data_IF_658113595514
#
_entry.id   IF_658113595514
#
_cell.length_a   1.000
_cell.length_b   1.000
_cell.length_c   1.000
_cell.angle_alpha   90.00
_cell.angle_beta   90.00
_cell.angle_gamma   90.00
#
_symmetry.space_group_name_H-M   'P 1'
#
loop_
_entity.id
_entity.type
_entity.pdbx_description
1 polymer ?
2 polymer ?
3 non-polymer ?
4 water ?
#
# COMPACT_ATOMS: atom_id res chain seq x y z
N UNK A 12 -18.51 -13.94 -24.41
CA UNK A 12 -18.89 -14.77 -23.24
C UNK A 12 -18.72 -14.00 -21.91
N UNK A 13 -18.61 -14.69 -20.77
CA UNK A 13 -18.28 -14.07 -19.45
C UNK A 13 -16.79 -13.73 -19.41
N UNK A 14 -15.96 -14.34 -20.27
CA UNK A 14 -14.51 -13.99 -20.41
C UNK A 14 -14.35 -12.55 -20.93
N UNK A 15 -15.42 -11.96 -21.48
CA UNK A 15 -15.47 -10.54 -21.91
C UNK A 15 -15.78 -9.66 -20.69
N UNK A 16 -16.73 -10.07 -19.85
CA UNK A 16 -17.10 -9.38 -18.58
C UNK A 16 -15.86 -9.24 -17.68
N UNK A 17 -14.88 -10.14 -17.77
CA UNK A 17 -13.67 -10.12 -16.90
C UNK A 17 -12.66 -9.08 -17.43
N UNK A 18 -12.59 -8.87 -18.74
CA UNK A 18 -11.70 -7.83 -19.33
C UNK A 18 -12.30 -6.45 -19.04
N UNK A 19 -13.63 -6.34 -19.02
CA UNK A 19 -14.35 -5.10 -18.68
C UNK A 19 -13.98 -4.73 -17.25
N UNK A 20 -14.04 -5.70 -16.34
CA UNK A 20 -13.70 -5.55 -14.90
C UNK A 20 -12.25 -5.08 -14.77
N UNK A 21 -11.31 -5.79 -15.39
CA UNK A 21 -9.86 -5.50 -15.31
C UNK A 21 -9.59 -4.08 -15.80
N UNK A 22 -10.35 -3.61 -16.79
CA UNK A 22 -10.13 -2.31 -17.46
C UNK A 22 -10.79 -1.22 -16.62
N UNK A 23 -11.99 -1.47 -16.11
CA UNK A 23 -12.65 -0.56 -15.14
C UNK A 23 -11.76 -0.36 -13.91
N UNK A 24 -11.19 -1.44 -13.37
CA UNK A 24 -10.35 -1.39 -12.15
C UNK A 24 -9.07 -0.60 -12.48
N UNK A 25 -8.45 -0.90 -13.63
CA UNK A 25 -7.20 -0.21 -14.03
C UNK A 25 -7.43 1.29 -14.12
N UNK A 26 -8.54 1.72 -14.74
CA UNK A 26 -8.88 3.16 -14.89
C UNK A 26 -9.03 3.78 -13.50
N UNK A 27 -9.82 3.17 -12.58
CA UNK A 27 -9.96 3.66 -11.19
C UNK A 27 -8.58 3.80 -10.54
N UNK A 28 -7.70 2.86 -10.82
CA UNK A 28 -6.34 2.79 -10.21
C UNK A 28 -5.53 4.02 -10.67
N UNK A 29 -5.48 4.26 -11.97
CA UNK A 29 -4.76 5.42 -12.58
C UNK A 29 -5.27 6.71 -11.91
N UNK A 30 -6.58 6.84 -11.76
CA UNK A 30 -7.24 8.08 -11.31
C UNK A 30 -7.07 8.25 -9.79
N UNK A 31 -7.09 7.16 -9.04
CA UNK A 31 -7.12 7.18 -7.55
C UNK A 31 -5.73 7.48 -7.00
N UNK A 32 -4.67 7.09 -7.71
CA UNK A 32 -3.29 7.12 -7.20
C UNK A 32 -2.44 8.10 -8.02
N UNK A 33 -1.62 8.93 -7.35
CA UNK A 33 -0.89 10.00 -8.03
C UNK A 33 0.18 9.44 -8.97
N UNK A 34 0.89 8.43 -8.51
CA UNK A 34 2.12 7.90 -9.14
C UNK A 34 1.92 6.40 -9.41
N UNK A 35 1.91 6.00 -10.68
CA UNK A 35 1.85 4.58 -11.12
C UNK A 35 3.25 3.95 -10.97
N UNK A 36 3.30 2.63 -10.89
CA UNK A 36 4.58 1.88 -10.81
C UNK A 36 5.37 2.17 -12.08
N UNK A 37 4.67 2.32 -13.21
CA UNK A 37 5.26 2.70 -14.52
C UNK A 37 6.19 3.90 -14.31
N UNK A 38 5.62 5.06 -13.95
CA UNK A 38 6.39 6.32 -13.71
C UNK A 38 7.44 6.06 -12.62
N UNK A 39 7.04 5.45 -11.50
CA UNK A 39 7.90 5.24 -10.32
C UNK A 39 9.19 4.53 -10.75
N UNK A 40 9.06 3.55 -11.64
CA UNK A 40 10.19 2.71 -12.13
C UNK A 40 11.05 3.55 -13.08
N UNK A 41 10.41 4.32 -13.96
CA UNK A 41 11.07 5.27 -14.88
C UNK A 41 11.99 6.19 -14.07
N UNK A 42 11.43 6.85 -13.05
CA UNK A 42 12.16 7.78 -12.13
C UNK A 42 13.33 7.04 -11.49
N UNK A 43 13.12 5.81 -11.05
CA UNK A 43 14.10 5.04 -10.24
C UNK A 43 15.28 4.58 -11.10
N UNK A 44 15.14 4.67 -12.42
CA UNK A 44 16.17 4.26 -13.40
C UNK A 44 16.79 5.50 -14.06
N UNK A 45 16.35 6.70 -13.67
CA UNK A 45 16.74 7.97 -14.32
C UNK A 45 16.18 8.08 -15.74
N UNK A 46 15.71 6.97 -16.32
CA UNK A 46 15.23 6.85 -17.72
C UNK A 46 14.20 7.94 -18.05
N UNK A 47 13.55 8.52 -17.04
CA UNK A 47 12.56 9.62 -17.19
C UNK A 47 13.25 10.90 -17.66
N UNK A 48 12.62 11.66 -18.56
CA UNK A 48 13.07 13.02 -18.97
C UNK A 48 12.74 14.02 -17.85
N UNK A 49 11.91 13.64 -16.88
CA UNK A 49 11.52 14.48 -15.72
C UNK A 49 12.74 14.66 -14.80
N UNK A 50 12.71 15.71 -13.97
CA UNK A 50 13.80 16.09 -13.03
C UNK A 50 14.06 14.94 -12.05
N UNK A 51 15.32 14.78 -11.63
CA UNK A 51 15.77 13.73 -10.69
C UNK A 51 15.22 14.00 -9.28
N UNK A 52 14.99 12.94 -8.48
CA UNK A 52 14.61 13.11 -7.08
C UNK A 52 15.80 13.49 -6.19
N UNK A 53 15.59 14.43 -5.28
CA UNK A 53 16.58 14.79 -4.26
C UNK A 53 16.89 13.53 -3.44
N UNK A 54 18.16 13.14 -3.38
CA UNK A 54 18.62 11.88 -2.73
C UNK A 54 18.96 12.16 -1.26
N UNK A 55 18.39 11.38 -0.34
CA UNK A 55 18.55 11.56 1.14
C UNK A 55 19.25 10.32 1.68
N UNK A 56 20.48 10.49 2.16
CA UNK A 56 21.38 9.39 2.58
C UNK A 56 21.89 9.64 3.99
N UNK A 57 21.58 10.78 4.58
CA UNK A 57 22.07 11.16 5.93
C UNK A 57 21.26 12.36 6.42
N UNK A 58 21.52 12.82 7.63
CA UNK A 58 20.71 13.90 8.25
C UNK A 58 20.92 15.18 7.44
N UNK A 59 22.16 15.44 7.05
CA UNK A 59 22.53 16.64 6.26
C UNK A 59 21.64 16.70 5.02
N UNK A 60 21.55 15.61 4.26
CA UNK A 60 20.80 15.59 2.99
C UNK A 60 19.31 15.74 3.31
N UNK A 61 18.82 15.11 4.38
CA UNK A 61 17.42 15.30 4.84
C UNK A 61 17.13 16.77 5.08
N UNK A 62 18.00 17.44 5.84
CA UNK A 62 17.86 18.86 6.24
C UNK A 62 17.95 19.76 5.01
N UNK A 63 18.78 19.40 4.01
CA UNK A 63 18.86 20.16 2.74
C UNK A 63 17.62 19.83 1.90
N UNK A 64 17.09 18.63 2.09
CA UNK A 64 15.97 18.06 1.29
C UNK A 64 14.61 18.54 1.74
N UNK A 65 14.46 19.12 2.94
CA UNK A 65 13.18 19.70 3.43
C UNK A 65 12.52 20.52 2.30
N UNK A 66 13.33 21.27 1.52
CA UNK A 66 12.90 22.02 0.31
C UNK A 66 11.91 21.19 -0.51
N UNK A 67 12.37 20.08 -1.09
CA UNK A 67 11.72 19.34 -2.22
C UNK A 67 10.81 18.21 -1.70
N UNK A 68 10.39 18.30 -0.44
CA UNK A 68 9.52 17.29 0.23
C UNK A 68 8.27 18.02 0.75
N UNK A 69 7.09 17.44 0.51
CA UNK A 69 5.81 17.93 1.09
C UNK A 69 6.05 18.14 2.59
N UNK A 70 5.93 19.38 3.06
CA UNK A 70 6.27 19.79 4.46
C UNK A 70 5.27 19.13 5.42
N UNK A 71 5.48 19.38 6.72
CA UNK A 71 4.60 18.91 7.83
C UNK A 71 4.26 20.13 8.72
N UNK A 72 5.30 20.68 9.39
CA UNK A 72 5.24 21.59 10.56
C UNK A 72 4.44 20.96 11.70
N UNK A 81 10.62 16.70 16.26
CA UNK A 81 11.81 17.48 16.70
C UNK A 81 13.08 16.63 16.63
N UNK A 82 12.96 15.30 16.67
CA UNK A 82 14.08 14.34 16.45
C UNK A 82 13.96 13.70 15.07
N UNK A 83 15.08 13.44 14.40
CA UNK A 83 15.12 13.08 12.95
C UNK A 83 14.38 11.76 12.73
N UNK A 84 14.70 10.70 13.48
CA UNK A 84 13.97 9.43 13.43
C UNK A 84 12.47 9.70 13.56
N UNK A 85 12.06 10.51 14.54
CA UNK A 85 10.62 10.75 14.84
C UNK A 85 10.03 11.58 13.70
N UNK A 86 10.83 12.49 13.12
CA UNK A 86 10.40 13.41 12.03
C UNK A 86 10.22 12.60 10.75
N UNK A 87 11.11 11.64 10.50
CA UNK A 87 11.02 10.72 9.34
C UNK A 87 9.78 9.86 9.52
N UNK A 88 9.64 9.22 10.67
CA UNK A 88 8.46 8.38 10.96
C UNK A 88 7.20 9.26 10.84
N UNK A 89 7.31 10.52 11.19
CA UNK A 89 6.16 11.48 11.11
C UNK A 89 5.83 11.75 9.64
N UNK A 90 6.86 11.77 8.79
CA UNK A 90 6.71 11.84 7.32
C UNK A 90 5.94 10.64 6.77
N UNK A 91 6.28 9.42 7.16
CA UNK A 91 5.56 8.17 6.78
C UNK A 91 4.07 8.27 7.12
N UNK A 92 3.72 8.87 8.26
CA UNK A 92 2.33 8.88 8.75
C UNK A 92 1.46 9.64 7.74
N UNK A 93 1.87 10.85 7.39
CA UNK A 93 1.11 11.71 6.45
C UNK A 93 1.00 10.98 5.09
N UNK A 94 2.07 10.31 4.65
CA UNK A 94 2.08 9.56 3.38
C UNK A 94 1.09 8.40 3.49
N UNK A 95 1.15 7.64 4.59
CA UNK A 95 0.19 6.55 4.88
C UNK A 95 -1.25 7.08 4.90
N UNK A 96 -1.49 8.20 5.57
CA UNK A 96 -2.86 8.79 5.70
C UNK A 96 -3.35 9.20 4.29
N UNK A 97 -2.49 9.71 3.43
CA UNK A 97 -2.91 10.06 2.05
C UNK A 97 -3.22 8.76 1.29
N UNK A 98 -2.46 7.70 1.55
CA UNK A 98 -2.61 6.41 0.86
C UNK A 98 -3.96 5.80 1.24
N UNK A 99 -4.27 5.77 2.55
CA UNK A 99 -5.59 5.27 3.05
C UNK A 99 -6.71 6.01 2.30
N UNK A 100 -6.61 7.33 2.11
CA UNK A 100 -7.67 8.08 1.37
C UNK A 100 -7.73 7.62 -0.09
N UNK A 101 -6.58 7.51 -0.75
CA UNK A 101 -6.51 7.03 -2.15
C UNK A 101 -7.06 5.59 -2.24
N UNK A 102 -6.73 4.71 -1.29
CA UNK A 102 -7.18 3.28 -1.30
C UNK A 102 -8.69 3.22 -1.05
N UNK A 103 -9.20 4.02 -0.11
CA UNK A 103 -10.64 4.10 0.25
C UNK A 103 -11.43 4.59 -0.96
N UNK A 104 -10.94 5.60 -1.66
CA UNK A 104 -11.57 6.11 -2.89
C UNK A 104 -11.61 5.00 -3.94
N UNK A 105 -10.53 4.22 -4.08
CA UNK A 105 -10.40 3.15 -5.08
C UNK A 105 -11.36 2.00 -4.75
N UNK A 106 -11.44 1.61 -3.47
CA UNK A 106 -12.33 0.53 -2.99
C UNK A 106 -13.75 0.84 -3.42
N UNK A 107 -14.17 2.12 -3.28
CA UNK A 107 -15.52 2.62 -3.63
C UNK A 107 -15.80 2.39 -5.12
N UNK A 108 -14.75 2.30 -5.93
CA UNK A 108 -14.88 2.03 -7.37
C UNK A 108 -14.95 0.54 -7.66
N UNK A 109 -14.76 -0.36 -6.67
CA UNK A 109 -14.81 -1.83 -6.95
C UNK A 109 -16.29 -2.24 -7.00
N UNK A 110 -16.80 -2.65 -8.20
CA UNK A 110 -18.20 -3.01 -8.37
C UNK A 110 -18.74 -3.84 -7.19
N UNK A 111 -19.76 -3.33 -6.50
CA UNK A 111 -20.45 -4.01 -5.39
C UNK A 111 -19.80 -3.73 -4.04
N UNK A 112 -18.68 -3.02 -3.96
CA UNK A 112 -18.04 -2.72 -2.64
C UNK A 112 -18.95 -1.80 -1.80
N UNK A 113 -19.52 -0.74 -2.41
CA UNK A 113 -20.35 0.30 -1.71
C UNK A 113 -21.74 -0.29 -1.42
N UNK A 114 -22.12 -1.39 -2.08
CA UNK A 114 -23.41 -2.10 -1.86
C UNK A 114 -23.28 -3.06 -0.68
N UNK A 115 -22.07 -3.27 -0.15
CA UNK A 115 -21.84 -4.13 1.04
C UNK A 115 -22.28 -3.38 2.28
N UNK A 116 -22.42 -4.10 3.39
CA UNK A 116 -22.65 -3.54 4.75
C UNK A 116 -21.55 -2.51 5.07
N UNK A 117 -21.93 -1.28 5.36
CA UNK A 117 -21.02 -0.18 5.77
C UNK A 117 -20.12 -0.60 6.94
N UNK A 118 -20.54 -1.52 7.80
CA UNK A 118 -19.64 -2.06 8.85
C UNK A 118 -18.60 -2.96 8.21
N UNK A 119 -18.99 -3.68 7.14
CA UNK A 119 -18.13 -4.64 6.42
C UNK A 119 -17.18 -3.85 5.52
N UNK A 120 -17.67 -2.78 4.88
CA UNK A 120 -16.84 -1.80 4.18
C UNK A 120 -15.71 -1.29 5.09
N UNK A 121 -16.01 -0.87 6.31
CA UNK A 121 -15.01 -0.38 7.31
C UNK A 121 -14.03 -1.53 7.62
N UNK A 122 -14.53 -2.74 7.82
CA UNK A 122 -13.73 -3.90 8.29
C UNK A 122 -12.72 -4.27 7.20
N UNK A 123 -13.17 -4.38 5.95
CA UNK A 123 -12.35 -4.77 4.78
C UNK A 123 -11.23 -3.75 4.63
N UNK A 124 -11.55 -2.46 4.74
CA UNK A 124 -10.54 -1.36 4.68
C UNK A 124 -9.60 -1.45 5.88
N UNK A 125 -10.15 -1.55 7.08
CA UNK A 125 -9.36 -1.58 8.33
C UNK A 125 -8.20 -2.56 8.13
N UNK A 126 -8.48 -3.78 7.69
CA UNK A 126 -7.48 -4.87 7.58
C UNK A 126 -6.74 -4.80 6.23
N UNK A 127 -7.42 -4.26 5.21
CA UNK A 127 -6.93 -4.27 3.82
C UNK A 127 -5.84 -3.25 3.54
N UNK A 128 -5.92 -2.07 4.19
CA UNK A 128 -5.21 -0.85 3.72
C UNK A 128 -3.69 -1.06 3.85
N UNK A 129 -3.21 -1.58 4.98
CA UNK A 129 -1.75 -1.72 5.23
C UNK A 129 -1.15 -2.74 4.26
N UNK A 130 -1.89 -3.82 3.96
CA UNK A 130 -1.49 -4.86 2.96
C UNK A 130 -1.31 -4.20 1.59
N UNK A 131 -2.24 -3.33 1.20
CA UNK A 131 -2.20 -2.58 -0.09
C UNK A 131 -1.10 -1.51 -0.05
N UNK A 132 -0.94 -0.81 1.07
CA UNK A 132 0.15 0.18 1.22
C UNK A 132 1.47 -0.53 0.91
N UNK A 133 1.70 -1.72 1.45
CA UNK A 133 2.99 -2.44 1.29
C UNK A 133 3.11 -2.97 -0.13
N UNK A 134 2.00 -3.42 -0.71
CA UNK A 134 1.98 -3.87 -2.12
C UNK A 134 2.49 -2.70 -2.95
N UNK A 135 1.86 -1.56 -2.82
CA UNK A 135 2.10 -0.39 -3.68
C UNK A 135 3.45 0.26 -3.31
N UNK A 136 3.84 0.22 -2.05
CA UNK A 136 5.14 0.79 -1.61
C UNK A 136 6.29 0.07 -2.32
N UNK A 137 6.17 -1.24 -2.58
CA UNK A 137 7.16 -2.00 -3.35
C UNK A 137 7.38 -1.33 -4.71
N UNK A 138 6.32 -0.83 -5.34
CA UNK A 138 6.42 -0.11 -6.64
C UNK A 138 7.45 1.02 -6.53
N UNK A 139 7.63 1.64 -5.35
CA UNK A 139 8.54 2.79 -5.15
C UNK A 139 9.92 2.36 -4.64
N UNK A 140 10.15 1.05 -4.48
CA UNK A 140 11.35 0.52 -3.77
C UNK A 140 12.25 -0.25 -4.73
N UNK A 141 13.56 -0.16 -4.50
CA UNK A 141 14.56 -1.14 -4.97
C UNK A 141 15.42 -1.54 -3.77
N UNK A 142 16.50 -2.29 -4.00
CA UNK A 142 17.42 -2.76 -2.92
C UNK A 142 18.07 -1.55 -2.23
N UNK A 143 18.29 -0.46 -2.97
CA UNK A 143 19.10 0.70 -2.52
C UNK A 143 18.27 1.71 -1.73
N UNK A 144 17.02 1.99 -2.13
CA UNK A 144 16.20 2.97 -1.40
C UNK A 144 14.78 3.09 -1.90
N UNK A 145 14.11 4.16 -1.48
CA UNK A 145 12.64 4.34 -1.63
C UNK A 145 12.37 5.74 -2.20
N UNK A 146 11.66 5.80 -3.33
CA UNK A 146 11.04 7.06 -3.80
C UNK A 146 9.99 7.52 -2.79
N UNK A 147 10.06 8.79 -2.38
CA UNK A 147 9.07 9.44 -1.48
C UNK A 147 8.54 10.72 -2.14
N UNK A 148 7.48 11.30 -1.57
CA UNK A 148 6.85 12.55 -2.01
C UNK A 148 6.62 12.51 -3.52
N UNK A 149 5.92 11.48 -3.99
CA UNK A 149 5.48 11.35 -5.40
C UNK A 149 6.70 11.52 -6.31
N UNK A 150 7.81 10.85 -5.98
CA UNK A 150 9.03 10.79 -6.82
C UNK A 150 9.95 11.99 -6.66
N UNK A 151 9.62 12.99 -5.83
CA UNK A 151 10.46 14.20 -5.67
C UNK A 151 11.67 13.88 -4.78
N UNK A 152 11.60 12.81 -3.99
CA UNK A 152 12.68 12.41 -3.09
C UNK A 152 13.11 10.97 -3.31
N UNK A 153 14.28 10.60 -2.83
CA UNK A 153 14.77 9.19 -2.84
C UNK A 153 15.55 8.93 -1.56
N UNK A 154 14.93 8.26 -0.61
CA UNK A 154 15.51 8.00 0.73
C UNK A 154 16.17 6.63 0.71
N UNK A 155 17.45 6.55 1.06
CA UNK A 155 18.27 5.33 0.86
C UNK A 155 17.92 4.34 1.97
N UNK A 156 17.98 3.05 1.66
CA UNK A 156 17.65 1.96 2.59
C UNK A 156 18.64 1.96 3.75
N UNK A 157 19.92 2.16 3.44
CA UNK A 157 21.02 2.24 4.44
C UNK A 157 20.68 3.35 5.44
N UNK A 158 20.37 4.54 4.96
CA UNK A 158 20.02 5.69 5.83
C UNK A 158 18.89 5.30 6.80
N UNK A 159 17.83 4.62 6.31
CA UNK A 159 16.65 4.25 7.13
C UNK A 159 17.06 3.21 8.19
N UNK A 160 17.95 2.28 7.83
CA UNK A 160 18.57 1.31 8.78
C UNK A 160 19.29 2.08 9.90
N UNK A 161 20.05 3.12 9.53
CA UNK A 161 20.91 3.91 10.45
C UNK A 161 20.07 4.65 11.51
N UNK A 162 18.75 4.73 11.37
CA UNK A 162 17.93 5.40 12.41
C UNK A 162 18.05 4.61 13.72
N UNK A 163 18.00 5.32 14.85
CA UNK A 163 18.00 4.71 16.21
C UNK A 163 16.81 3.75 16.27
N UNK A 164 16.91 2.70 17.09
CA UNK A 164 15.78 1.76 17.31
C UNK A 164 14.71 2.50 18.11
N UNK A 165 13.43 2.05 18.09
CA UNK A 165 12.98 0.97 17.20
C UNK A 165 12.75 1.40 15.73
N UNK A 166 13.02 2.67 15.42
CA UNK A 166 12.79 3.33 14.11
C UNK A 166 13.70 2.78 13.02
N UNK A 167 14.86 2.23 13.38
CA UNK A 167 15.83 1.67 12.41
C UNK A 167 15.24 0.48 11.68
N UNK A 168 14.37 -0.27 12.36
CA UNK A 168 13.87 -1.60 11.91
C UNK A 168 12.51 -1.41 11.22
N UNK A 169 12.03 -0.17 11.16
CA UNK A 169 10.64 0.17 10.77
C UNK A 169 10.39 -0.21 9.30
N UNK A 170 11.32 0.02 8.38
CA UNK A 170 11.08 -0.12 6.93
C UNK A 170 11.92 -1.25 6.30
N UNK A 171 12.72 -1.99 7.07
CA UNK A 171 13.58 -3.06 6.51
C UNK A 171 12.72 -4.20 5.98
N UNK A 172 11.70 -4.70 6.72
CA UNK A 172 10.85 -5.79 6.23
C UNK A 172 10.09 -5.45 4.93
N UNK A 173 9.71 -4.18 4.79
CA UNK A 173 9.05 -3.61 3.59
C UNK A 173 10.04 -3.68 2.44
N UNK A 174 11.31 -3.33 2.68
CA UNK A 174 12.39 -3.48 1.67
C UNK A 174 12.57 -4.97 1.34
N UNK A 175 12.60 -5.83 2.37
CA UNK A 175 12.79 -7.30 2.19
C UNK A 175 11.66 -7.82 1.30
N UNK A 176 10.41 -7.54 1.67
CA UNK A 176 9.20 -7.99 0.93
C UNK A 176 9.22 -7.44 -0.50
N UNK A 177 9.58 -6.17 -0.68
CA UNK A 177 9.52 -5.48 -1.99
C UNK A 177 10.48 -6.14 -2.98
N UNK A 178 11.66 -6.58 -2.53
CA UNK A 178 12.70 -7.16 -3.43
C UNK A 178 12.21 -8.53 -3.93
N UNK A 179 11.63 -9.33 -3.05
CA UNK A 179 10.94 -10.59 -3.45
C UNK A 179 9.76 -10.23 -4.37
N UNK A 180 8.92 -9.26 -4.00
CA UNK A 180 7.63 -9.03 -4.68
C UNK A 180 7.86 -8.46 -6.08
N UNK A 181 8.83 -7.56 -6.21
CA UNK A 181 9.18 -6.89 -7.49
C UNK A 181 9.67 -7.95 -8.49
N UNK A 182 10.17 -9.09 -7.99
CA UNK A 182 10.58 -10.27 -8.80
C UNK A 182 9.53 -10.54 -9.88
N UNK A 183 8.26 -10.67 -9.47
CA UNK A 183 7.11 -11.07 -10.33
C UNK A 183 6.88 -10.01 -11.41
N UNK A 184 7.66 -8.94 -11.47
CA UNK A 184 7.59 -7.94 -12.55
C UNK A 184 6.14 -7.64 -12.92
N UNK A 185 5.22 -7.58 -11.95
CA UNK A 185 3.79 -7.26 -12.23
C UNK A 185 3.71 -5.84 -12.77
N UNK A 186 2.68 -5.54 -13.57
CA UNK A 186 2.42 -4.18 -14.12
C UNK A 186 1.32 -3.52 -13.28
N UNK A 187 1.00 -2.27 -13.63
CA UNK A 187 -0.06 -1.50 -12.94
C UNK A 187 -1.40 -2.24 -13.11
N UNK A 188 -1.70 -2.70 -14.31
CA UNK A 188 -2.99 -3.35 -14.67
C UNK A 188 -3.15 -4.67 -13.88
N UNK A 189 -2.04 -5.37 -13.61
CA UNK A 189 -2.04 -6.56 -12.71
C UNK A 189 -2.34 -6.10 -11.29
N UNK A 190 -1.65 -5.04 -10.85
CA UNK A 190 -1.71 -4.49 -9.47
C UNK A 190 -3.12 -3.97 -9.17
N UNK A 191 -3.85 -3.43 -10.15
CA UNK A 191 -5.20 -2.87 -9.93
C UNK A 191 -6.15 -3.98 -9.45
N UNK A 192 -6.09 -5.17 -10.06
CA UNK A 192 -7.01 -6.28 -9.71
C UNK A 192 -6.52 -6.92 -8.40
N UNK A 193 -5.22 -7.18 -8.33
CA UNK A 193 -4.56 -7.75 -7.13
C UNK A 193 -5.01 -6.97 -5.90
N UNK A 194 -4.92 -5.64 -5.88
CA UNK A 194 -5.25 -4.85 -4.65
C UNK A 194 -6.77 -4.91 -4.44
N UNK A 195 -7.56 -4.94 -5.51
CA UNK A 195 -9.03 -5.16 -5.43
C UNK A 195 -9.31 -6.53 -4.78
N UNK A 196 -8.54 -7.56 -5.14
CA UNK A 196 -8.63 -8.93 -4.54
C UNK A 196 -8.27 -8.85 -3.06
N UNK A 197 -7.27 -8.04 -2.69
CA UNK A 197 -6.81 -7.96 -1.26
C UNK A 197 -7.91 -7.32 -0.42
N UNK A 198 -8.59 -6.28 -0.93
CA UNK A 198 -9.64 -5.59 -0.16
C UNK A 198 -10.79 -6.56 0.09
N UNK A 199 -11.20 -7.31 -0.94
CA UNK A 199 -12.39 -8.21 -0.91
C UNK A 199 -12.01 -9.56 -0.25
N UNK A 200 -11.33 -9.51 0.90
CA UNK A 200 -10.90 -10.71 1.66
C UNK A 200 -12.05 -11.16 2.56
N UNK A 201 -12.62 -12.33 2.26
CA UNK A 201 -13.75 -12.90 3.01
C UNK A 201 -13.37 -13.21 4.45
N UNK A 202 -12.10 -13.48 4.74
CA UNK A 202 -11.66 -14.06 6.02
C UNK A 202 -11.17 -12.97 6.99
N UNK A 203 -11.64 -11.72 6.86
CA UNK A 203 -11.21 -10.62 7.76
C UNK A 203 -11.98 -10.74 9.07
N UNK A 204 -11.29 -10.80 10.21
CA UNK A 204 -11.96 -10.86 11.50
C UNK A 204 -13.04 -9.77 11.61
N UNK A 205 -14.26 -10.16 11.97
CA UNK A 205 -15.36 -9.26 12.38
C UNK A 205 -16.37 -9.03 11.28
N UNK A 206 -16.21 -9.70 10.12
CA UNK A 206 -17.11 -9.48 8.96
C UNK A 206 -18.47 -10.10 9.27
N UNK A 207 -19.55 -9.35 9.04
CA UNK A 207 -20.94 -9.80 9.33
C UNK A 207 -21.37 -10.77 8.22
N UNK A 208 -21.52 -10.22 7.00
CA UNK A 208 -22.12 -10.92 5.83
C UNK A 208 -21.01 -11.27 4.81
N UNK A 209 -20.34 -12.40 5.00
CA UNK A 209 -19.11 -12.83 4.24
C UNK A 209 -19.44 -13.18 2.77
N UNK A 210 -20.49 -13.95 2.51
CA UNK A 210 -20.72 -14.56 1.17
C UNK A 210 -20.77 -13.51 0.06
N UNK A 211 -21.42 -12.33 0.23
CA UNK A 211 -21.39 -11.31 -0.82
C UNK A 211 -19.94 -10.87 -1.11
N UNK A 212 -19.14 -10.62 -0.06
CA UNK A 212 -17.68 -10.30 -0.15
C UNK A 212 -17.00 -11.42 -0.94
N UNK A 213 -17.26 -12.68 -0.56
CA UNK A 213 -16.55 -13.85 -1.13
C UNK A 213 -16.94 -13.99 -2.61
N UNK A 214 -18.17 -13.61 -2.95
CA UNK A 214 -18.72 -13.64 -4.33
C UNK A 214 -17.88 -12.71 -5.20
N UNK A 215 -17.82 -11.44 -4.81
CA UNK A 215 -17.07 -10.37 -5.53
C UNK A 215 -15.63 -10.85 -5.72
N UNK A 216 -14.99 -11.32 -4.65
CA UNK A 216 -13.57 -11.71 -4.69
C UNK A 216 -13.35 -12.78 -5.76
N UNK A 217 -14.28 -13.73 -5.86
CA UNK A 217 -14.24 -14.78 -6.91
C UNK A 217 -14.20 -14.11 -8.29
N UNK A 218 -15.08 -13.14 -8.53
CA UNK A 218 -15.08 -12.36 -9.78
C UNK A 218 -13.69 -11.75 -9.97
N UNK A 219 -13.19 -11.04 -8.96
CA UNK A 219 -11.88 -10.32 -9.08
C UNK A 219 -10.78 -11.35 -9.38
N UNK A 220 -10.81 -12.51 -8.71
CA UNK A 220 -9.78 -13.57 -8.86
C UNK A 220 -9.80 -14.14 -10.28
N UNK A 221 -10.98 -14.33 -10.85
CA UNK A 221 -11.08 -14.73 -12.28
C UNK A 221 -10.42 -13.68 -13.15
N UNK A 222 -10.78 -12.40 -12.95
CA UNK A 222 -10.23 -11.26 -13.72
C UNK A 222 -8.71 -11.23 -13.52
N UNK A 223 -8.25 -11.44 -12.29
CA UNK A 223 -6.78 -11.43 -12.01
C UNK A 223 -6.12 -12.55 -12.81
N UNK A 224 -6.68 -13.76 -12.73
CA UNK A 224 -6.21 -14.96 -13.46
C UNK A 224 -6.09 -14.64 -14.96
N UNK A 225 -7.19 -14.16 -15.55
CA UNK A 225 -7.27 -13.84 -17.00
C UNK A 225 -6.19 -12.80 -17.33
N UNK A 226 -6.13 -11.72 -16.55
CA UNK A 226 -5.15 -10.60 -16.73
C UNK A 226 -3.74 -11.18 -16.76
N UNK A 227 -3.43 -12.08 -15.83
CA UNK A 227 -2.06 -12.63 -15.60
C UNK A 227 -1.65 -13.55 -16.77
N UNK A 228 -2.59 -14.32 -17.31
CA UNK A 228 -2.41 -15.12 -18.55
C UNK A 228 -2.04 -14.19 -19.71
N UNK A 229 -2.87 -13.16 -19.96
CA UNK A 229 -2.73 -12.25 -21.13
C UNK A 229 -1.46 -11.38 -21.01
N UNK A 230 -0.67 -11.52 -19.94
CA UNK A 230 0.50 -10.63 -19.68
C UNK A 230 1.76 -11.39 -19.25
N UNK A 231 1.67 -12.67 -18.84
CA UNK A 231 2.82 -13.41 -18.25
C UNK A 231 2.76 -14.91 -18.55
N UNK A 232 3.93 -15.58 -18.73
CA UNK A 232 3.97 -17.04 -18.87
C UNK A 232 4.05 -17.72 -17.50
N UNK A 233 3.87 -19.04 -17.46
CA UNK A 233 3.76 -19.85 -16.20
C UNK A 233 2.62 -19.25 -15.36
N UNK A 234 1.50 -18.94 -16.01
CA UNK A 234 0.39 -18.10 -15.46
C UNK A 234 -0.12 -18.69 -14.14
N UNK A 235 -0.64 -19.93 -14.15
CA UNK A 235 -1.13 -20.64 -12.94
C UNK A 235 -0.06 -20.61 -11.85
N UNK A 236 1.22 -20.76 -12.24
CA UNK A 236 2.39 -20.76 -11.31
C UNK A 236 2.66 -19.32 -10.81
N UNK A 237 2.65 -18.32 -11.70
CA UNK A 237 2.66 -16.89 -11.28
C UNK A 237 1.44 -16.64 -10.40
N UNK A 238 0.25 -16.83 -10.94
CA UNK A 238 -1.03 -16.64 -10.22
C UNK A 238 -0.91 -17.31 -8.86
N UNK A 239 -0.25 -18.46 -8.79
CA UNK A 239 -0.04 -19.23 -7.54
C UNK A 239 0.97 -18.47 -6.65
N UNK A 240 2.11 -18.09 -7.23
CA UNK A 240 3.16 -17.28 -6.53
C UNK A 240 2.48 -16.05 -5.91
N UNK A 241 1.69 -15.34 -6.73
CA UNK A 241 1.06 -14.04 -6.37
C UNK A 241 0.04 -14.21 -5.23
N UNK A 242 -0.58 -15.39 -5.06
CA UNK A 242 -1.58 -15.63 -3.99
C UNK A 242 -0.92 -16.08 -2.67
N UNK A 243 0.34 -16.53 -2.71
CA UNK A 243 1.09 -16.91 -1.49
C UNK A 243 1.70 -15.62 -0.90
N UNK A 244 2.19 -14.71 -1.76
CA UNK A 244 2.68 -13.34 -1.38
C UNK A 244 1.58 -12.60 -0.63
N UNK A 245 0.33 -12.87 -0.97
CA UNK A 245 -0.87 -12.29 -0.32
C UNK A 245 -0.92 -12.69 1.16
N UNK A 246 -0.14 -13.67 1.59
CA UNK A 246 -0.02 -14.06 3.03
C UNK A 246 1.35 -13.61 3.58
N UNK A 247 2.38 -13.53 2.73
CA UNK A 247 3.62 -12.80 3.07
C UNK A 247 3.26 -11.40 3.56
N UNK A 248 2.16 -10.82 3.04
CA UNK A 248 1.71 -9.43 3.35
C UNK A 248 1.14 -9.39 4.76
N UNK A 249 0.19 -10.28 5.08
CA UNK A 249 -0.48 -10.28 6.40
C UNK A 249 0.58 -10.45 7.48
N UNK A 250 1.66 -11.17 7.16
CA UNK A 250 2.82 -11.37 8.06
C UNK A 250 3.38 -9.99 8.41
N UNK A 251 3.95 -9.31 7.42
CA UNK A 251 4.66 -8.01 7.62
C UNK A 251 3.67 -6.97 8.15
N UNK A 252 2.37 -7.12 7.88
CA UNK A 252 1.35 -6.19 8.43
C UNK A 252 1.23 -6.44 9.93
N UNK A 253 1.22 -7.70 10.33
CA UNK A 253 1.21 -8.10 11.77
C UNK A 253 2.48 -7.60 12.44
N UNK A 254 3.65 -7.93 11.88
CA UNK A 254 4.97 -7.48 12.38
C UNK A 254 4.98 -5.96 12.54
N UNK A 255 4.38 -5.22 11.59
CA UNK A 255 4.37 -3.73 11.57
C UNK A 255 3.58 -3.20 12.77
N UNK A 256 2.42 -3.79 13.05
CA UNK A 256 1.50 -3.26 14.09
C UNK A 256 2.09 -3.54 15.48
N UNK A 257 2.93 -4.56 15.60
CA UNK A 257 3.61 -4.88 16.90
C UNK A 257 4.66 -3.80 17.14
N UNK A 258 5.39 -3.41 16.10
CA UNK A 258 6.41 -2.33 16.15
C UNK A 258 5.73 -1.02 16.57
N UNK A 259 4.48 -0.79 16.18
CA UNK A 259 3.75 0.43 16.58
C UNK A 259 3.22 0.29 18.01
N UNK A 260 2.89 -0.92 18.44
CA UNK A 260 2.63 -1.18 19.88
C UNK A 260 3.87 -0.73 20.66
N UNK A 261 5.04 -1.21 20.24
CA UNK A 261 6.37 -0.87 20.83
C UNK A 261 6.51 0.65 20.88
N UNK A 262 6.34 1.31 19.74
CA UNK A 262 6.60 2.76 19.58
C UNK A 262 5.58 3.57 20.37
N UNK A 263 4.34 3.11 20.52
CA UNK A 263 3.29 3.89 21.24
C UNK A 263 3.66 4.00 22.72
N UNK A 264 4.22 2.93 23.31
CA UNK A 264 4.66 2.87 24.73
C UNK A 264 6.04 3.53 24.90
N UNK A 265 7.05 3.07 24.15
CA UNK A 265 8.48 3.47 24.29
C UNK A 265 8.67 4.95 23.94
N UNK A 266 7.77 5.55 23.15
CA UNK A 266 7.86 6.98 22.72
C UNK A 266 6.52 7.67 23.03
N UNK A 267 6.22 7.88 24.31
CA UNK A 267 4.95 8.48 24.78
C UNK A 267 4.80 9.90 24.22
N UNK A 268 5.92 10.59 23.94
CA UNK A 268 5.98 11.98 23.42
C UNK A 268 5.25 12.09 22.08
N UNK A 269 5.80 11.45 21.04
CA UNK A 269 5.27 11.48 19.66
C UNK A 269 3.83 10.93 19.63
N UNK A 270 2.94 11.63 18.94
CA UNK A 270 1.51 11.25 18.79
C UNK A 270 1.29 10.62 17.42
N UNK A 271 0.32 9.71 17.33
CA UNK A 271 -0.07 8.97 16.11
C UNK A 271 -1.28 9.66 15.48
N UNK A 272 -1.40 9.61 14.17
CA UNK A 272 -2.48 10.31 13.43
C UNK A 272 -3.82 9.65 13.74
N UNK A 273 -4.84 10.44 14.11
CA UNK A 273 -6.16 9.90 14.45
C UNK A 273 -6.71 8.84 13.49
N UNK A 274 -6.47 8.97 12.18
CA UNK A 274 -6.92 7.96 11.18
C UNK A 274 -6.10 6.67 11.35
N UNK A 275 -4.80 6.77 11.59
CA UNK A 275 -3.97 5.56 11.82
C UNK A 275 -4.43 4.87 13.12
N UNK A 276 -4.96 5.64 14.07
CA UNK A 276 -5.48 5.09 15.35
C UNK A 276 -6.78 4.32 15.10
N UNK A 277 -7.71 4.88 14.32
CA UNK A 277 -8.98 4.19 13.94
C UNK A 277 -8.68 2.80 13.35
N UNK A 278 -7.58 2.66 12.61
CA UNK A 278 -7.26 1.41 11.87
C UNK A 278 -6.63 0.39 12.83
N UNK A 279 -5.58 0.77 13.56
CA UNK A 279 -4.82 -0.15 14.45
C UNK A 279 -5.69 -0.62 15.64
N UNK A 280 -6.77 0.11 15.97
CA UNK A 280 -7.76 -0.28 17.02
C UNK A 280 -8.11 -1.76 16.92
N UNK A 281 -7.73 -2.55 17.93
CA UNK A 281 -8.08 -4.00 18.02
C UNK A 281 -7.61 -4.71 16.74
N UNK A 282 -6.41 -4.37 16.24
CA UNK A 282 -5.79 -5.02 15.06
C UNK A 282 -4.67 -5.96 15.54
N UNK A 283 -4.88 -7.27 15.42
CA UNK A 283 -3.89 -8.34 15.76
C UNK A 283 -3.32 -8.11 17.16
N UNK B 2 -17.11 4.36 17.10
CA UNK B 2 -15.69 4.12 16.71
C UNK B 2 -15.59 4.06 15.17
N UNK B 3 -14.40 4.37 14.62
CA UNK B 3 -14.08 4.36 13.17
C UNK B 3 -14.79 5.52 12.45
N UNK B 4 -14.73 6.72 13.04
CA UNK B 4 -15.48 7.93 12.59
C UNK B 4 -14.95 8.40 11.22
N UNK B 5 -13.64 8.61 11.09
CA UNK B 5 -13.00 9.16 9.85
C UNK B 5 -13.18 8.16 8.71
N UNK B 6 -13.00 6.86 9.01
CA UNK B 6 -13.22 5.77 8.03
C UNK B 6 -14.65 5.84 7.48
N UNK B 7 -15.65 5.93 8.39
CA UNK B 7 -17.08 6.13 8.05
C UNK B 7 -17.22 7.38 7.17
N UNK B 8 -16.51 8.46 7.52
CA UNK B 8 -16.65 9.76 6.83
C UNK B 8 -16.15 9.56 5.40
N UNK B 9 -14.92 9.07 5.24
CA UNK B 9 -14.25 8.85 3.92
C UNK B 9 -15.09 7.91 3.05
N UNK B 10 -15.74 6.91 3.65
CA UNK B 10 -16.56 5.92 2.90
C UNK B 10 -17.87 6.56 2.43
N UNK B 11 -18.59 7.25 3.30
CA UNK B 11 -19.92 7.84 2.95
C UNK B 11 -19.70 9.13 2.15
N UNK B 12 -18.50 9.74 2.22
CA UNK B 12 -18.05 10.86 1.35
C UNK B 12 -18.18 10.44 -0.12
#
# INVERSE_FOLDING_TARGET
AEISSDIDQLNPESADLRALAKHLYDSYIKSFPLTKAKARAILTGKTTDKSPFVIYDMNSLMMGEDKIKFKHITPLQEQSKEVAIRIFQGCQFASVEAVQEITEYAKSIPGFVNLDLNDQVTLLKYGVHEIIYTMLASLMNKDGVLISEGQGFMTREFLKSLRKPFGDFMEPKFEFAVKFNALELDDSDLAIFIAVIILSGDRPGLLNVKPIEDIQDNLLQALELQLKLNHPESSQLFAKLLQKMTDLRQIVTEHVQLLQVIKKTETDMSLHPLLQEIYKDLY
ERHKILHRLLQEGSPS
#
